data_IF_991283546471
#
_entry.id   IF_991283546471
#
_cell.length_a   1.000
_cell.length_b   1.000
_cell.length_c   1.000
_cell.angle_alpha   90.00
_cell.angle_beta   90.00
_cell.angle_gamma   90.00
#
_symmetry.space_group_name_H-M   'P 1'
#
loop_
_entity.id
_entity.type
_entity.pdbx_description
1 polymer ?
#
# COMPACT_ATOMS: atom_id res chain seq x y z
N UNK A 1 7.92 -10.17 20.80
CA UNK A 1 8.90 -9.46 20.33
C UNK A 1 9.08 -10.07 19.22
N UNK A 2 9.97 -9.44 18.67
CA UNK A 2 10.67 -10.04 16.98
C UNK A 2 12.14 -10.13 16.82
N UNK A 3 13.00 -10.83 16.53
CA UNK A 3 14.28 -10.83 16.59
C UNK A 3 14.48 -11.28 15.01
N UNK A 4 15.92 -10.51 14.42
CA UNK A 4 16.11 -11.01 13.12
C UNK A 4 16.64 -11.90 13.28
N UNK A 5 16.09 -12.57 11.53
CA UNK A 5 16.85 -14.12 11.59
C UNK A 5 17.54 -14.15 10.43
N UNK A 6 17.33 -13.18 9.31
CA UNK A 6 17.50 -13.50 8.26
C UNK A 6 17.49 -11.33 7.40
N UNK A 7 18.65 -11.65 6.32
CA UNK A 7 18.32 -10.52 4.98
C UNK A 7 18.65 -10.86 3.75
N UNK A 8 17.82 -9.95 2.96
CA UNK A 8 18.35 -10.01 1.20
C UNK A 8 18.55 -9.00 0.88
N UNK A 9 19.78 -8.36 0.43
CA UNK A 9 20.55 -7.39 -0.62
C UNK A 9 19.80 -7.16 -1.61
N UNK A 10 20.00 -6.07 -2.38
CA UNK A 10 19.62 -5.90 -3.87
C UNK A 10 18.18 -6.18 -4.44
N UNK A 11 17.74 -6.35 -3.35
CA UNK A 11 15.97 -6.31 -3.63
C UNK A 11 15.09 -5.74 -4.13
N UNK A 12 14.18 -5.66 -4.67
CA UNK A 12 13.31 -4.69 -4.77
C UNK A 12 11.80 -4.52 -4.92
N UNK A 13 10.81 -3.84 -4.16
CA UNK A 13 9.17 -4.66 -3.85
C UNK A 13 9.19 -5.53 -3.01
N UNK A 14 7.90 -5.71 -2.29
CA UNK A 14 7.76 -6.95 -1.37
C UNK A 14 6.67 -7.46 -1.69
N UNK A 15 6.34 -8.36 -2.27
CA UNK A 15 4.76 -8.85 -2.34
C UNK A 15 4.92 -10.24 -1.59
N UNK A 16 4.24 -10.85 -0.51
CA UNK A 16 3.59 -12.07 0.39
C UNK A 16 2.55 -12.38 -0.30
N UNK A 17 2.28 -13.67 -0.47
CA UNK A 17 1.34 -14.53 -1.19
C UNK A 17 1.29 -15.66 -0.37
N UNK A 18 0.20 -16.59 0.22
CA UNK A 18 0.03 -17.75 0.31
C UNK A 18 2.01 -18.44 0.89
N UNK A 19 2.20 -17.90 2.00
CA UNK A 19 3.37 -18.51 2.72
C UNK A 19 4.67 -18.03 2.12
N UNK A 20 4.77 -17.24 0.82
CA UNK A 20 5.74 -16.96 -0.01
C UNK A 20 6.07 -15.66 0.05
N UNK A 21 7.22 -14.96 0.12
CA UNK A 21 7.95 -13.77 -0.78
C UNK A 21 8.14 -13.71 -2.09
N UNK A 22 7.85 -12.95 -2.26
CA UNK A 22 8.26 -12.36 -3.97
C UNK A 22 8.78 -10.69 -4.01
N UNK A 23 9.78 -10.96 -4.75
CA UNK A 23 10.80 -9.85 -5.03
C UNK A 23 11.68 -9.77 -5.92
N UNK A 24 11.96 -8.68 -6.64
CA UNK A 24 13.27 -8.78 -7.65
C UNK A 24 14.54 -8.94 -6.78
N UNK A 25 15.51 -9.27 -7.96
CA UNK A 25 16.79 -9.59 -7.40
C UNK A 25 17.65 -8.39 -8.16
N UNK A 26 19.23 -8.21 -7.89
CA UNK A 26 19.69 -8.36 -9.52
C UNK A 26 19.35 -6.66 -9.98
N UNK A 27 19.25 -5.55 -9.20
CA UNK A 27 19.01 -3.88 -10.36
C UNK A 27 17.71 -4.53 -10.59
N UNK A 28 16.67 -5.03 -9.98
CA UNK A 28 15.86 -5.32 -10.65
C UNK A 28 15.29 -6.01 -11.52
N UNK A 29 16.51 -7.36 -12.39
CA UNK A 29 15.86 -8.05 -13.59
C UNK A 29 15.63 -9.10 -13.11
N UNK A 30 15.29 -9.32 -12.51
CA UNK A 30 14.82 -10.97 -12.23
C UNK A 30 13.61 -11.50 -10.88
N UNK A 31 12.73 -12.25 -11.03
CA UNK A 31 11.79 -12.01 -10.54
C UNK A 31 12.00 -13.56 -9.41
N UNK A 32 12.48 -12.97 -8.17
CA UNK A 32 12.37 -14.47 -7.04
C UNK A 32 11.51 -14.77 -5.84
N UNK A 33 11.39 -16.01 -6.15
CA UNK A 33 10.05 -16.52 -4.71
C UNK A 33 10.99 -17.18 -4.02
N UNK A 34 10.51 -16.72 -2.27
CA UNK A 34 11.45 -16.81 -1.52
C UNK A 34 10.79 -17.80 -0.51
N UNK A 35 10.72 -18.73 0.59
CA UNK A 35 10.35 -19.07 1.64
C UNK A 35 10.27 -17.73 2.98
N UNK A 36 9.47 -17.20 3.09
CA UNK A 36 9.46 -16.49 4.53
C UNK A 36 10.70 -16.68 5.53
N UNK A 37 12.15 -17.36 5.49
CA UNK A 37 13.09 -17.36 5.91
C UNK A 37 14.20 -16.87 4.85
N UNK A 38 13.67 -16.44 3.64
CA UNK A 38 14.38 -15.65 2.99
C UNK A 38 15.14 -16.65 1.75
N UNK A 39 14.88 -18.07 2.31
CA UNK A 39 15.56 -19.05 1.38
C UNK A 39 15.14 -19.03 -0.50
N UNK A 40 15.45 -19.10 -1.38
CA UNK A 40 15.27 -18.80 -2.78
C UNK A 40 14.89 -20.18 -2.87
N UNK A 41 13.53 -20.26 -3.60
CA UNK A 41 13.02 -21.38 -3.96
C UNK A 41 12.73 -21.45 -5.72
N UNK A 42 12.78 -20.70 -6.42
CA UNK A 42 11.95 -20.31 -7.91
C UNK A 42 13.10 -18.82 -8.24
N UNK A 43 13.20 -19.16 -9.18
CA UNK A 43 13.48 -17.26 -10.08
C UNK A 43 13.11 -17.46 -11.34
N UNK A 44 12.49 -16.40 -12.40
CA UNK A 44 13.03 -16.18 -13.32
C UNK A 44 13.59 -16.68 -14.30
N UNK A 45 14.12 -17.00 -15.66
CA UNK A 45 14.90 -16.84 -16.01
C UNK A 45 15.89 -15.77 -16.26
N UNK A 46 17.12 -15.38 -16.42
CA UNK A 46 18.09 -14.13 -16.75
C UNK A 46 18.08 -13.52 -18.11
N UNK A 47 16.57 -13.29 -18.11
CA UNK A 47 16.09 -11.86 -18.87
C UNK A 47 15.38 -10.78 -18.40
N UNK A 48 16.03 -9.71 -18.12
CA UNK A 48 15.40 -8.47 -17.80
C UNK A 48 13.64 -8.27 -17.62
N UNK A 49 12.83 -8.37 -16.67
CA UNK A 49 11.60 -8.12 -16.23
C UNK A 49 11.77 -6.62 -15.99
N UNK A 50 10.68 -6.11 -17.19
CA UNK A 50 10.30 -4.81 -16.57
C UNK A 50 9.52 -4.49 -15.67
N UNK A 51 10.28 -4.33 -14.24
CA UNK A 51 10.36 -3.29 -12.86
C UNK A 51 8.95 -3.54 -12.45
N UNK A 52 7.53 -4.54 -13.00
CA UNK A 52 6.30 -4.47 -13.14
C UNK A 52 6.01 -5.71 -12.72
N UNK A 53 5.18 -6.37 -11.77
CA UNK A 53 4.83 -7.85 -11.80
C UNK A 53 3.43 -7.61 -10.87
N UNK A 54 2.93 -8.87 -10.80
CA UNK A 54 1.27 -9.13 -10.71
C UNK A 54 1.42 -10.79 -9.77
N UNK A 55 0.79 -10.90 -8.61
CA UNK A 55 0.79 -12.38 -8.61
C UNK A 55 -0.33 -12.23 -7.79
N UNK A 56 -0.77 -13.37 -8.09
CA UNK A 56 -2.00 -14.25 -7.61
C UNK A 56 -2.29 -15.46 -7.07
N UNK A 57 -3.23 -15.69 -6.60
CA UNK A 57 -3.54 -17.69 -6.24
C UNK A 57 -3.10 -18.40 -7.26
N UNK A 58 -2.52 -18.24 -8.83
CA UNK A 58 -2.62 -19.12 -9.54
C UNK A 58 -1.97 -18.87 -10.69
N UNK A 59 -1.01 -17.80 -10.78
CA UNK A 59 -0.70 -16.73 -11.52
C UNK A 59 0.25 -16.09 -11.32
N UNK A 60 1.39 -15.54 -12.48
CA UNK A 60 2.73 -14.83 -12.07
C UNK A 60 2.90 -13.96 -13.57
N UNK A 61 2.04 -12.82 -13.23
CA UNK A 61 2.25 -11.71 -14.89
C UNK A 61 3.44 -10.47 -14.45
N UNK A 62 4.17 -10.99 -15.73
CA UNK A 62 5.15 -9.59 -15.81
C UNK A 62 5.60 -9.80 -17.69
N UNK A 63 6.16 -8.55 -17.31
CA UNK A 63 6.85 -8.46 -19.06
C UNK A 63 8.43 -8.94 -18.98
N UNK A 64 8.69 -9.74 -19.88
CA UNK A 64 10.12 -9.85 -20.39
C UNK A 64 11.07 -8.69 -21.03
N UNK A 65 10.68 -7.50 -21.00
CA UNK A 65 11.00 -6.55 -22.04
C UNK A 65 11.33 -5.36 -21.34
N UNK A 66 11.90 -4.62 -21.43
CA UNK A 66 11.74 -3.27 -20.86
C UNK A 66 11.03 -2.32 -21.58
N UNK A 67 10.53 -2.64 -22.66
CA UNK A 67 9.86 -2.21 -23.63
C UNK A 67 8.17 -2.04 -22.97
N UNK A 68 7.90 -2.88 -22.52
CA UNK A 68 6.47 -3.42 -21.69
C UNK A 68 5.91 -3.76 -22.66
N UNK A 69 6.28 -4.72 -23.66
CA UNK A 69 5.17 -5.47 -25.03
C UNK A 69 5.29 -7.10 -24.72
N UNK A 70 5.68 -7.18 -24.04
CA UNK A 70 5.96 -8.84 -24.07
C UNK A 70 5.51 -9.59 -22.74
N UNK A 71 4.37 -9.15 -22.91
CA UNK A 71 3.23 -10.03 -21.43
C UNK A 71 3.18 -11.28 -21.50
N UNK A 72 3.57 -11.60 -19.93
CA UNK A 72 4.21 -13.18 -19.97
C UNK A 72 3.10 -13.12 -18.45
N UNK A 73 2.04 -14.76 -18.84
CA UNK A 73 1.85 -15.17 -17.34
C UNK A 73 2.13 -16.67 -17.32
N UNK A 74 2.73 -16.73 -16.00
CA UNK A 74 3.01 -18.19 -15.71
C UNK A 74 2.38 -19.27 -14.68
N UNK A 75 2.15 -20.18 -14.91
CA UNK A 75 1.57 -21.18 -13.76
C UNK A 75 2.27 -20.96 -12.31
N UNK A 76 1.64 -20.49 -11.53
CA UNK A 76 2.34 -20.15 -9.94
C UNK A 76 3.22 -20.98 -9.36
N UNK A 77 2.04 -22.27 -9.49
CA UNK A 77 2.28 -23.60 -9.20
C UNK A 77 3.55 -24.19 -9.70
N UNK A 78 3.90 -24.35 -10.90
CA UNK A 78 3.98 -25.69 -11.85
C UNK A 78 5.48 -24.91 -12.62
N UNK A 79 5.28 -23.23 -12.50
CA UNK A 79 6.41 -22.36 -13.31
C UNK A 79 6.01 -22.41 -14.56
N UNK A 80 5.25 -23.00 -15.69
CA UNK A 80 4.78 -22.83 -16.85
C UNK A 80 4.24 -21.99 -17.30
N UNK A 81 4.91 -21.54 -18.33
CA UNK A 81 4.20 -20.70 -19.60
C UNK A 81 2.61 -21.05 -19.63
N UNK A 82 1.72 -19.97 -19.48
CA UNK A 82 -0.38 -20.49 -19.67
C UNK A 82 -0.12 -19.54 -21.09
N UNK A 83 0.32 -18.05 -20.76
CA UNK A 83 0.38 -17.39 -21.86
C UNK A 83 1.37 -16.17 -22.44
N UNK A 84 1.56 -16.26 -23.67
CA UNK A 84 2.02 -14.91 -23.66
C UNK A 84 1.66 -13.95 -24.85
N UNK A 85 1.97 -12.69 -24.80
CA UNK A 85 1.44 -11.81 -25.95
C UNK A 85 2.19 -10.78 -26.13
N UNK A 86 1.63 -10.03 -27.21
CA UNK A 86 2.06 -8.80 -27.60
C UNK A 86 1.36 -8.02 -26.89
N UNK A 87 1.22 -7.21 -25.86
CA UNK A 87 0.64 -6.39 -25.68
C UNK A 87 0.71 -5.32 -24.12
N UNK A 88 0.67 -3.97 -24.33
CA UNK A 88 0.97 -2.93 -22.91
C UNK A 88 -0.25 -3.05 -22.69
N UNK A 89 0.04 -2.81 -21.45
CA UNK A 89 -0.59 -3.11 -19.76
C UNK A 89 0.24 -2.58 -18.90
N UNK A 90 -0.97 -2.09 -17.76
CA UNK A 90 -0.22 -1.37 -16.43
C UNK A 90 -0.36 -2.28 -15.35
N UNK A 91 0.51 -3.31 -15.24
CA UNK A 91 0.28 -4.63 -14.84
C UNK A 91 0.52 -4.17 -12.87
N UNK A 92 -0.30 -3.22 -12.07
CA UNK A 92 -0.44 -2.61 -11.19
C UNK A 92 -1.18 -3.58 -10.30
N UNK A 93 -0.67 -4.03 -8.65
CA UNK A 93 -1.66 -4.53 -7.93
C UNK A 93 -2.87 -3.72 -7.85
N UNK A 94 -3.15 -2.85 -7.54
CA UNK A 94 -4.38 -1.85 -7.29
C UNK A 94 -4.96 -1.98 -8.95
N UNK A 95 -5.25 -2.32 -9.63
CA UNK A 95 -5.99 -2.58 -10.85
C UNK A 95 -6.44 -4.21 -11.32
N UNK A 96 -5.81 -5.40 -10.23
CA UNK A 96 -6.12 -6.17 -10.52
C UNK A 96 -7.80 -6.38 -8.94
N UNK A 97 -8.95 -6.81 -10.32
CA UNK A 97 -10.37 -7.32 -9.40
C UNK A 97 -10.38 -9.04 -9.95
N UNK A 98 -10.76 -9.61 -8.84
CA UNK A 98 -10.51 -11.17 -9.59
C UNK A 98 -10.24 -11.77 -10.82
N UNK A 99 -11.25 -11.87 -11.73
CA UNK A 99 -10.27 -12.45 -13.05
C UNK A 99 -9.83 -11.47 -13.98
N UNK A 100 -9.88 -10.07 -13.58
CA UNK A 100 -10.07 -8.31 -14.28
C UNK A 100 -9.23 -8.10 -13.79
N UNK A 101 -8.24 -7.26 -14.99
CA UNK A 101 -6.94 -6.15 -14.93
C UNK A 101 -7.89 -4.94 -15.64
N UNK A 102 -7.85 -4.01 -14.51
CA UNK A 102 -8.63 -2.48 -15.43
C UNK A 102 -6.77 -1.93 -15.62
N UNK A 103 -6.78 -2.26 -17.00
CA UNK A 103 -4.89 -1.07 -17.13
C UNK A 103 -5.47 0.17 -17.79
N UNK A 104 -4.54 1.34 -17.03
CA UNK A 104 -4.72 2.74 -18.04
C UNK A 104 -3.37 2.74 -18.80
N UNK A 105 -3.53 2.51 -20.22
CA UNK A 105 -3.04 2.82 -21.76
C UNK A 105 -3.11 3.78 -22.20
N UNK A 106 -2.23 5.11 -22.28
CA UNK A 106 -2.52 5.90 -23.36
C UNK A 106 -3.59 6.80 -23.47
N UNK A 107 -3.60 7.32 -22.11
CA UNK A 107 -5.52 7.56 -22.12
C UNK A 107 -6.57 6.55 -21.80
N UNK A 108 -6.49 5.71 -22.45
CA UNK A 108 -7.98 4.78 -22.38
C UNK A 108 -7.60 3.84 -21.34
N UNK A 109 -8.60 3.41 -21.16
CA UNK A 109 -9.09 2.13 -20.00
C UNK A 109 -8.83 0.96 -20.71
N UNK A 110 -8.09 -0.13 -20.56
CA UNK A 110 -8.34 -1.37 -21.09
C UNK A 110 -8.85 -2.64 -20.23
N UNK A 111 -9.90 -3.09 -20.27
CA UNK A 111 -10.46 -3.98 -19.49
C UNK A 111 -9.88 -5.47 -20.01
N UNK A 112 -8.97 -6.36 -19.25
CA UNK A 112 -8.34 -7.40 -19.61
C UNK A 112 -8.71 -8.25 -18.81
N UNK A 113 -9.46 -9.44 -19.58
CA UNK A 113 -9.50 -11.28 -18.77
C UNK A 113 -8.35 -12.11 -18.35
N UNK A 114 -8.29 -12.13 -17.59
CA UNK A 114 -7.24 -13.08 -16.58
C UNK A 114 -7.78 -14.33 -17.12
N UNK A 115 -9.18 -15.09 -17.74
CA UNK A 115 -9.77 -16.26 -17.78
C UNK A 115 -9.27 -16.62 -18.82
N UNK A 116 -9.19 -15.41 -20.17
CA UNK A 116 -9.68 -15.82 -21.49
C UNK A 116 -8.13 -14.84 -22.29
N UNK A 117 -7.45 -14.45 -21.37
CA UNK A 117 -5.83 -13.47 -21.73
C UNK A 117 -5.97 -12.84 -22.87
N UNK A 118 -7.40 -12.24 -22.74
CA UNK A 118 -7.76 -11.58 -24.30
C UNK A 118 -8.18 -9.65 -23.87
N UNK A 119 -7.92 -8.99 -24.46
CA UNK A 119 -8.65 -7.24 -23.77
C UNK A 119 -10.39 -8.04 -24.83
N UNK A 120 -11.47 -7.39 -23.49
CA UNK A 120 -12.98 -7.75 -23.37
C UNK A 120 -13.04 -6.26 -24.03
N UNK A 121 -12.57 -5.18 -23.28
CA UNK A 121 -12.83 -3.47 -23.80
C UNK A 121 -12.23 -2.84 -23.89
N UNK A 122 -12.27 -1.83 -24.33
CA UNK A 122 -11.32 -0.53 -24.39
C UNK A 122 -12.65 0.64 -24.66
N UNK A 123 -11.98 1.49 -23.16
CA UNK A 123 -12.74 2.77 -23.71
C UNK A 123 -11.91 3.93 -23.44
N UNK A 124 -12.16 4.60 -24.36
CA UNK A 124 -11.13 6.34 -24.81
C UNK A 124 -12.27 7.50 -23.71
N UNK A 125 -13.79 7.29 -23.42
CA UNK A 125 -14.42 8.09 -23.04
C UNK A 125 -14.64 7.88 -21.39
N UNK A 126 -13.38 7.20 -20.50
CA UNK A 126 -13.18 7.31 -19.63
C UNK A 126 -12.23 8.60 -18.84
N UNK A 127 -12.63 9.31 -18.80
CA UNK A 127 -11.76 10.43 -18.49
C UNK A 127 -11.17 10.64 -17.10
N UNK A 128 -9.65 11.05 -16.81
CA UNK A 128 -9.13 11.74 -15.83
C UNK A 128 -8.91 11.10 -14.75
N UNK A 129 -7.82 10.34 -14.31
CA UNK A 129 -7.11 9.94 -13.30
C UNK A 129 -6.37 9.04 -13.23
N UNK A 130 -5.90 8.43 -11.76
CA UNK A 130 -4.87 7.44 -11.54
C UNK A 130 -6.23 6.74 -11.04
N UNK A 131 -5.78 5.25 -11.30
CA UNK A 131 -6.83 4.07 -10.58
C UNK A 131 -6.78 4.16 -9.28
N UNK A 132 -7.56 4.07 -8.56
CA UNK A 132 -7.34 3.87 -6.83
C UNK A 132 -7.35 2.55 -6.75
N UNK A 133 -8.84 1.77 -6.96
CA UNK A 133 -9.02 0.93 -6.68
C UNK A 133 -10.35 0.37 -7.55
N UNK A 134 -10.08 -1.11 -8.20
CA UNK A 134 -11.48 -1.54 -8.26
C UNK A 134 -11.90 -2.22 -7.02
N UNK A 135 -13.27 -1.71 -6.67
CA UNK A 135 -14.26 -3.14 -5.71
C UNK A 135 -15.25 -3.63 -6.88
N UNK A 136 -16.31 -4.43 -5.92
CA UNK A 136 -17.36 -5.29 -6.34
C UNK A 136 -18.14 -4.51 -7.65
N UNK A 137 -18.01 -3.06 -7.63
CA UNK A 137 -19.30 -2.31 -8.06
C UNK A 137 -19.02 -0.87 -8.52
N UNK A 138 -17.69 -0.49 -7.97
CA UNK A 138 -16.88 0.37 -8.18
C UNK A 138 -15.30 0.42 -9.20
N UNK A 139 -15.19 1.39 -9.95
CA UNK A 139 -14.09 2.02 -10.42
C UNK A 139 -13.83 3.20 -9.56
N UNK A 140 -12.65 3.51 -8.95
CA UNK A 140 -12.38 4.68 -7.98
C UNK A 140 -11.26 5.25 -8.90
N UNK A 141 -11.24 6.45 -9.43
CA UNK A 141 -9.98 7.18 -10.24
C UNK A 141 -9.82 8.75 -9.12
N UNK A 142 -9.02 9.42 -9.50
CA UNK A 142 -8.23 10.84 -9.08
C UNK A 142 -7.47 11.63 -10.18
N UNK A 143 -8.15 13.09 -9.77
CA UNK A 143 -7.21 13.72 -10.72
C UNK A 143 -7.23 15.16 -9.29
N UNK A 144 -5.94 15.32 -9.09
CA UNK A 144 -5.97 16.31 -8.75
C UNK A 144 -6.38 15.95 -7.35
N UNK A 145 -7.22 17.33 -6.93
CA UNK A 145 -8.28 17.01 -5.53
C UNK A 145 -9.82 16.56 -5.85
N UNK A 146 -10.20 15.80 -7.15
CA UNK A 146 -11.37 15.19 -7.72
C UNK A 146 -10.98 13.80 -7.56
N UNK A 147 -12.28 13.05 -7.18
CA UNK A 147 -12.44 11.62 -7.47
C UNK A 147 -13.97 11.83 -7.98
N UNK A 148 -13.51 10.55 -9.17
CA UNK A 148 -14.75 9.70 -9.61
C UNK A 148 -15.58 8.55 -9.21
N UNK A 149 -16.58 7.79 -9.38
CA UNK A 149 -16.58 7.34 -9.28
C UNK A 149 -17.27 6.42 -10.27
N UNK A 150 -17.19 5.17 -10.69
CA UNK A 150 -17.76 4.73 -12.09
C UNK A 150 -18.23 3.69 -11.45
N UNK A 151 -19.21 3.62 -11.96
CA UNK A 151 -20.59 1.78 -11.63
C UNK A 151 -20.96 1.25 -13.28
N UNK A 152 -20.46 0.39 -13.24
CA UNK A 152 -19.99 -0.56 -14.81
C UNK A 152 -19.56 0.49 -16.19
N UNK A 153 -18.78 0.87 -15.89
CA UNK A 153 -17.87 1.85 -16.61
C UNK A 153 -18.64 3.46 -17.20
N UNK A 154 -19.58 3.27 -16.47
CA UNK A 154 -20.63 4.58 -16.17
C UNK A 154 -19.96 5.75 -14.97
N UNK A 155 -19.70 6.76 -15.42
CA UNK A 155 -19.40 7.68 -14.15
C UNK A 155 -20.77 8.08 -13.32
N UNK A 156 -20.94 7.51 -12.35
CA UNK A 156 -21.97 7.35 -11.80
C UNK A 156 -22.02 9.02 -10.70
N UNK A 157 -20.92 9.53 -10.37
CA UNK A 157 -20.68 10.63 -9.61
C UNK A 157 -19.02 11.33 -9.50
N UNK A 158 -18.84 12.32 -9.36
CA UNK A 158 -17.51 12.87 -9.43
C UNK A 158 -17.55 14.21 -7.43
N UNK A 159 -16.84 14.12 -7.41
CA UNK A 159 -16.54 15.25 -6.41
C UNK A 159 -15.23 15.95 -6.12
N UNK A 160 -15.35 17.40 -5.92
CA UNK A 160 -13.70 18.32 -5.49
C UNK A 160 -14.12 17.90 -4.58
N UNK A 161 -12.82 17.49 -3.76
CA UNK A 161 -12.54 17.70 -2.13
C UNK A 161 -12.36 18.38 -1.95
N UNK A 162 -11.42 19.36 -2.14
CA UNK A 162 -11.13 20.65 -1.87
C UNK A 162 -11.83 21.69 -1.61
N UNK A 163 -13.57 21.27 -1.56
CA UNK A 163 -14.95 21.84 -1.62
C UNK A 163 -15.15 21.94 0.03
N UNK A 164 -14.83 20.89 0.81
CA UNK A 164 -14.76 20.46 1.69
C UNK A 164 -14.26 21.53 2.86
N UNK A 165 -12.66 22.17 1.94
CA UNK A 165 -11.17 22.45 2.84
C UNK A 165 -10.80 23.98 2.16
N UNK A 166 -12.11 24.83 1.94
CA UNK A 166 -11.71 26.20 1.24
C UNK A 166 -10.82 26.99 1.07
N UNK A 167 -10.45 27.20 2.37
CA UNK A 167 -9.12 28.10 3.05
C UNK A 167 -8.48 27.32 2.96
N UNK A 168 -8.08 26.51 2.09
CA UNK A 168 -6.88 25.73 2.51
C UNK A 168 -5.94 25.08 0.90
N UNK A 169 -4.74 25.92 0.58
CA UNK A 169 -3.92 25.98 -0.84
C UNK A 169 -3.75 24.58 -0.75
N UNK A 170 -3.98 24.14 -2.64
CA UNK A 170 -3.12 22.57 -2.88
C UNK A 170 -3.37 21.33 -1.91
N UNK A 171 -4.47 21.11 -2.23
CA UNK A 171 -5.40 20.02 -1.58
C UNK A 171 -5.02 18.60 -2.56
N UNK A 172 -4.29 17.37 -1.85
CA UNK A 172 -3.46 16.30 -2.18
C UNK A 172 -4.31 15.28 -1.67
N UNK A 173 -5.36 14.20 -2.51
CA UNK A 173 -5.78 13.26 -1.99
C UNK A 173 -3.99 12.23 -1.75
N UNK A 174 -4.22 11.06 -0.71
CA UNK A 174 -3.26 10.46 -0.53
C UNK A 174 -3.93 9.34 -0.72
N UNK A 175 -5.17 8.88 0.03
CA UNK A 175 -5.54 7.74 0.08
C UNK A 175 -6.97 7.60 0.18
N UNK A 176 -7.54 6.41 -0.39
CA UNK A 176 -9.26 6.31 -0.73
C UNK A 176 -9.36 4.75 -0.17
N UNK A 177 -9.98 5.25 0.84
CA UNK A 177 -10.45 3.28 1.45
C UNK A 177 -12.23 2.75 1.06
N UNK A 178 -12.48 1.73 0.95
CA UNK A 178 -13.85 1.20 1.15
C UNK A 178 -14.32 1.16 2.62
N UNK A 179 -15.31 1.36 3.33
CA UNK A 179 -15.49 1.29 4.56
C UNK A 179 -16.87 1.27 4.43
N UNK A 180 -18.01 0.16 4.62
CA UNK A 180 -18.99 -0.53 4.15
C UNK A 180 -19.39 0.40 3.34
N UNK A 181 -20.52 1.20 3.28
CA UNK A 181 -21.09 2.36 2.25
C UNK A 181 -20.34 3.47 1.89
N UNK A 182 -19.20 3.64 2.64
CA UNK A 182 -18.54 5.07 2.38
C UNK A 182 -17.63 5.11 2.08
N UNK A 183 -17.08 6.33 1.44
CA UNK A 183 -15.37 5.73 1.09
C UNK A 183 -14.78 7.22 1.98
N UNK A 184 -13.67 6.70 2.57
CA UNK A 184 -13.07 7.52 3.34
C UNK A 184 -11.84 8.36 2.73
N UNK A 185 -12.19 9.23 2.56
CA UNK A 185 -11.11 10.16 1.89
C UNK A 185 -9.42 10.15 2.52
N UNK A 186 -8.56 10.30 2.54
CA UNK A 186 -7.51 10.67 3.17
C UNK A 186 -6.85 11.78 2.29
N UNK A 187 -6.42 12.94 3.11
CA UNK A 187 -5.83 14.01 2.21
C UNK A 187 -4.95 14.58 3.90
N UNK A 188 -3.61 15.60 2.75
CA UNK A 188 -3.14 16.50 3.84
C UNK A 188 -3.65 17.39 4.77
N UNK A 189 -4.77 18.01 4.27
CA UNK A 189 -5.47 18.75 4.79
C UNK A 189 -6.10 18.49 6.03
N UNK A 190 -7.09 17.59 5.61
CA UNK A 190 -7.88 16.92 6.50
C UNK A 190 -8.98 14.92 6.22
N UNK A 191 -9.64 14.67 6.57
CA UNK A 191 -10.11 13.44 6.19
C UNK A 191 -11.60 13.30 5.67
N UNK A 192 -11.90 13.06 4.88
CA UNK A 192 -13.76 13.16 5.04
C UNK A 192 -14.50 11.44 4.47
N UNK A 193 -15.68 11.25 5.27
CA UNK A 193 -16.46 10.47 4.33
C UNK A 193 -17.43 10.29 3.62
N UNK A 194 -17.55 9.65 2.90
CA UNK A 194 -18.28 10.25 1.28
C UNK A 194 -19.36 8.72 1.36
N UNK A 195 -21.05 8.90 0.82
CA UNK A 195 -21.66 8.04 0.44
C UNK A 195 -20.81 7.47 -0.43
N UNK A 196 -21.35 6.29 -0.83
CA UNK A 196 -20.64 5.44 -2.06
C UNK A 196 -21.80 5.67 -3.42
N UNK A 197 -23.16 6.04 -2.52
CA UNK A 197 -23.95 6.01 -3.85
C UNK A 197 -24.28 7.21 -4.43
N UNK A 198 -23.97 8.71 -3.65
CA UNK A 198 -24.18 10.09 -4.48
C UNK A 198 -23.22 10.74 -3.73
N UNK A 199 -21.96 10.64 -3.68
CA UNK A 199 -20.84 11.23 -2.92
C UNK A 199 -21.07 12.03 -2.19
N UNK A 200 -22.07 12.58 -1.91
CA UNK A 200 -22.58 13.38 -0.26
C UNK A 200 -21.56 12.99 0.94
N UNK A 201 -21.55 14.70 1.53
CA UNK A 201 -20.32 14.38 2.41
C UNK A 201 -21.01 13.92 3.84
N UNK A 202 -20.69 12.56 4.55
CA UNK A 202 -21.07 12.10 5.27
C UNK A 202 -20.98 12.79 7.00
N UNK A 203 -19.34 12.93 7.07
CA UNK A 203 -18.48 13.94 7.89
C UNK A 203 -17.30 14.35 7.64
N UNK A 204 -16.20 15.07 8.08
CA UNK A 204 -15.31 15.43 7.83
C UNK A 204 -14.23 15.53 8.84
N UNK A 205 -13.05 15.37 8.85
CA UNK A 205 -11.92 15.97 10.24
C UNK A 205 -11.17 17.20 9.84
N UNK A 206 -11.07 18.00 10.13
CA UNK A 206 -10.16 19.47 10.11
C UNK A 206 -8.45 19.15 10.40
N UNK A 207 -8.29 17.39 10.46
CA UNK A 207 -6.84 17.49 11.31
C UNK A 207 -6.22 16.65 9.81
N UNK A 208 -5.03 17.30 9.54
CA UNK A 208 -4.27 16.73 8.50
C UNK A 208 -3.91 15.08 8.66
N UNK A 209 -3.94 14.22 7.40
CA UNK A 209 -3.34 12.57 7.50
C UNK A 209 -2.30 13.03 6.39
N UNK A 210 -1.40 11.94 6.32
CA UNK A 210 -0.50 11.35 5.29
C UNK A 210 -0.78 9.56 5.32
N UNK A 211 -1.12 9.26 5.90
CA UNK A 211 -1.43 7.29 5.83
C UNK A 211 -2.58 7.33 6.77
N UNK A 212 -3.27 6.12 6.97
CA UNK A 212 -4.36 6.01 7.72
C UNK A 212 -4.60 4.29 7.33
N UNK A 213 -4.80 3.85 9.04
CA UNK A 213 -4.49 1.93 9.06
C UNK A 213 -5.98 2.04 9.68
N UNK A 214 -7.01 1.14 8.87
CA UNK A 214 -8.26 1.16 9.14
C UNK A 214 -8.40 -1.07 9.96
N UNK A 215 -9.10 -0.68 10.98
CA UNK A 215 -8.59 -1.61 12.02
C UNK A 215 -10.38 -1.79 12.53
N UNK A 216 -11.24 -2.71 11.93
CA UNK A 216 -12.78 -2.28 12.58
C UNK A 216 -13.36 -0.64 11.99
N UNK A 217 -13.60 -0.44 12.84
CA UNK A 217 -14.42 0.97 12.63
C UNK A 217 -13.22 2.03 13.04
N UNK A 218 -12.11 2.03 13.52
CA UNK A 218 -11.33 2.61 13.70
C UNK A 218 -10.54 3.17 12.33
N UNK A 219 -9.64 4.40 12.29
CA UNK A 219 -9.17 4.45 11.87
C UNK A 219 -7.58 5.23 12.48
N UNK A 220 -6.74 4.95 12.44
CA UNK A 220 -5.63 5.04 12.98
C UNK A 220 -4.91 6.00 12.19
N UNK A 221 -4.38 7.30 12.17
CA UNK A 221 -3.73 8.07 11.93
C UNK A 221 -2.46 8.74 11.85
N UNK A 222 -1.74 9.31 11.08
CA UNK A 222 -0.22 9.25 10.93
C UNK A 222 -0.03 11.08 10.25
N UNK A 223 0.36 11.46 11.07
CA UNK A 223 1.26 13.04 10.34
C UNK A 223 1.99 13.29 10.42
N UNK A 224 3.24 12.36 11.14
CA UNK A 224 4.96 12.54 10.86
C UNK A 224 5.80 12.33 12.33
N UNK A 225 4.74 12.99 13.38
CA UNK A 225 5.28 12.66 14.81
C UNK A 225 3.48 12.50 15.76
N UNK A 226 2.33 13.14 15.06
CA UNK A 226 1.69 12.69 15.86
C UNK A 226 0.53 11.22 15.35
N UNK A 227 -0.06 10.80 16.67
CA UNK A 227 -0.72 9.45 16.57
C UNK A 227 -2.11 10.11 16.73
N UNK A 228 -3.53 9.77 16.13
CA UNK A 228 -4.49 9.56 16.63
C UNK A 228 -5.30 8.84 15.88
N UNK A 229 -6.67 8.74 16.32
CA UNK A 229 -7.25 7.81 15.58
C UNK A 229 -8.96 8.31 15.63
N UNK A 230 -9.75 8.18 14.32
CA UNK A 230 -11.01 8.55 13.94
C UNK A 230 -12.01 7.35 13.90
N UNK A 231 -12.69 7.69 14.79
CA UNK A 231 -14.45 6.64 14.25
C UNK A 231 -14.89 6.82 13.21
N UNK A 232 -14.59 5.68 12.31
CA UNK A 232 -14.94 6.10 10.80
C UNK A 232 -16.74 6.03 10.79
N UNK A 233 -17.24 5.68 12.14
CA UNK A 233 -19.01 6.02 11.86
C UNK A 233 -19.34 6.91 11.85
N UNK A 234 -18.57 8.10 12.87
CA UNK A 234 -19.40 9.16 13.03
C UNK A 234 -17.93 10.25 12.75
N UNK A 235 -16.68 10.21 12.32
CA UNK A 235 -16.18 11.05 12.38
C UNK A 235 -15.27 11.72 13.76
N UNK A 236 -15.15 11.06 14.59
CA UNK A 236 -14.80 11.57 15.97
C UNK A 236 -13.44 11.42 16.05
N UNK A 237 -12.98 12.48 16.06
CA UNK A 237 -11.05 12.52 16.47
C UNK A 237 -10.91 11.98 17.74
N UNK A 238 -10.27 11.09 18.23
CA UNK A 238 -9.60 11.02 19.59
C UNK A 238 -8.12 10.96 19.41
N UNK A 239 -7.93 11.65 20.38
CA UNK A 239 -6.02 11.26 20.52
C UNK A 239 -5.62 10.85 22.39
N UNK A 240 -4.42 10.79 22.56
CA UNK A 240 -3.99 10.03 23.69
C UNK A 240 -3.56 11.09 24.85
N UNK A 241 -4.15 12.76 24.74
CA UNK A 241 -4.58 13.23 25.62
C UNK A 241 -3.34 14.47 25.74
N UNK A 242 -2.55 13.75 24.61
CA UNK A 242 -1.17 14.59 24.78
C UNK A 242 -1.56 15.95 23.70
N UNK A 243 -0.51 16.90 23.71
CA UNK A 243 -0.33 18.25 23.08
C UNK A 243 -0.24 17.97 21.62
N UNK A 244 -1.09 18.09 20.66
CA UNK A 244 -1.22 17.87 19.06
C UNK A 244 -0.86 16.43 18.69
N UNK A 245 -1.32 15.43 19.98
CA UNK A 245 -1.64 14.18 19.80
C UNK A 245 0.25 14.15 19.26
N UNK A 246 0.98 14.15 20.03
CA UNK A 246 2.40 13.78 19.33
C UNK A 246 2.89 12.80 19.94
N UNK A 247 3.08 11.88 19.96
CA UNK A 247 4.04 10.67 20.20
C UNK A 247 4.84 11.32 21.11
N UNK A 248 5.41 10.17 22.33
CA UNK A 248 6.23 10.82 23.46
C UNK A 248 7.84 10.36 22.49
N UNK A 249 8.48 10.89 23.18
CA UNK A 249 10.09 10.75 22.76
C UNK A 249 10.46 9.71 23.46
N UNK A 250 11.60 9.06 22.62
CA UNK A 250 12.56 7.68 23.00
C UNK A 250 13.30 7.97 23.20
N UNK A 251 14.16 7.02 23.92
CA UNK A 251 16.07 7.37 24.67
C UNK A 251 16.42 5.35 23.34
N UNK A 252 17.57 6.14 23.08
CA UNK A 252 18.43 5.35 22.59
C UNK A 252 19.97 5.68 22.48
N UNK A 253 20.55 4.42 23.17
CA UNK A 253 21.70 4.90 23.46
C UNK A 253 22.29 6.27 23.99
N UNK A 254 21.30 6.55 25.42
CA UNK A 254 21.46 7.71 25.67
C UNK A 254 21.47 8.94 25.36
N UNK A 255 20.52 9.14 24.03
CA UNK A 255 20.29 10.05 23.46
C UNK A 255 18.72 10.01 23.25
N UNK A 256 18.08 11.26 22.85
CA UNK A 256 16.64 11.55 22.95
C UNK A 256 16.33 11.79 21.78
N UNK A 257 15.12 11.31 20.93
CA UNK A 257 14.81 11.11 19.71
C UNK A 257 13.51 11.63 19.33
N UNK A 258 12.82 12.21 18.49
CA UNK A 258 11.59 12.11 18.47
C UNK A 258 11.35 10.97 17.16
N UNK A 259 9.76 10.83 17.17
CA UNK A 259 9.48 9.56 16.65
C UNK A 259 8.64 10.39 15.03
N UNK A 260 9.69 11.03 14.60
CA UNK A 260 9.02 11.38 13.22
C UNK A 260 9.21 9.85 11.86
N UNK A 261 8.04 9.38 11.99
CA UNK A 261 7.46 8.55 10.73
C UNK A 261 6.41 8.74 10.13
N UNK A 262 6.33 7.99 8.57
CA UNK A 262 5.10 8.74 7.64
C UNK A 262 4.26 7.13 8.18
N UNK A 263 4.30 6.05 8.19
CA UNK A 263 3.21 4.85 8.21
C UNK A 263 2.77 4.20 9.25
N UNK A 264 1.63 3.90 9.55
CA UNK A 264 1.21 2.90 11.10
C UNK A 264 0.52 1.99 10.04
N UNK A 265 0.82 0.46 10.95
CA UNK A 265 0.40 -0.85 9.87
C UNK A 265 -0.13 -1.43 11.71
N UNK A 266 -1.59 -1.74 11.48
CA UNK A 266 -2.30 -2.56 12.67
C UNK A 266 -1.42 -4.37 12.71
N UNK A 267 -1.21 -4.73 13.62
CA UNK A 267 -0.77 -6.23 14.05
C UNK A 267 -0.74 -7.07 15.05
N UNK A 268 -1.33 -7.94 15.30
CA UNK A 268 -1.23 -8.59 16.77
C UNK A 268 -1.66 -7.58 18.15
N UNK A 269 -3.14 -6.59 17.75
CA UNK A 269 -3.20 -5.94 18.83
C UNK A 269 -2.12 -4.43 19.21
N UNK A 270 -1.28 -4.49 18.48
CA UNK A 270 -0.04 -3.22 18.58
C UNK A 270 -0.15 -2.43 17.15
N UNK A 271 0.59 -1.02 17.01
CA UNK A 271 0.54 -0.04 16.30
C UNK A 271 2.17 -0.32 16.02
N UNK A 272 2.25 -0.80 14.58
CA UNK A 272 3.80 -0.56 14.25
C UNK A 272 4.42 0.55 13.48
N UNK A 273 5.16 1.12 13.92
CA UNK A 273 5.50 2.52 13.27
C UNK A 273 6.85 2.95 12.57
N UNK A 274 7.33 3.03 11.84
CA UNK A 274 8.54 3.00 11.61
C UNK A 274 9.43 4.52 11.54
N UNK A 275 10.38 5.06 12.59
CA UNK A 275 11.17 6.28 12.72
C UNK A 275 12.54 5.80 11.85
N UNK A 276 12.87 7.24 11.01
CA UNK A 276 13.42 7.33 10.57
C UNK A 276 14.29 8.49 10.96
N UNK A 277 15.48 9.23 11.70
CA UNK A 277 15.79 10.15 12.62
C UNK A 277 17.23 10.14 12.38
N UNK A 278 18.51 11.06 12.28
CA UNK A 278 19.93 10.88 12.71
C UNK A 278 20.35 9.65 11.98
N UNK A 279 20.35 8.98 10.79
CA UNK A 279 20.68 7.93 9.87
C UNK A 279 20.18 7.06 10.61
N UNK A 280 19.21 6.61 11.63
CA UNK A 280 18.99 5.40 12.34
C UNK A 280 17.15 5.46 12.12
N UNK A 281 17.09 3.98 11.53
CA UNK A 281 15.96 3.33 11.24
C UNK A 281 15.36 2.37 12.43
N UNK A 282 14.45 3.02 12.97
CA UNK A 282 13.57 2.37 13.98
C UNK A 282 12.10 1.79 14.01
N UNK A 283 12.08 0.61 14.31
CA UNK A 283 10.22 0.04 14.47
C UNK A 283 9.76 0.36 15.78
N UNK A 284 8.93 1.10 16.16
CA UNK A 284 8.10 0.87 17.40
C UNK A 284 6.98 0.51 17.38
N UNK A 285 6.48 -0.38 18.43
CA UNK A 285 5.44 -1.40 18.28
C UNK A 285 4.49 -0.44 19.86
N UNK A 286 3.37 0.37 19.55
CA UNK A 286 2.45 1.21 20.04
C UNK A 286 1.15 0.52 20.54
N UNK A 287 0.98 0.52 21.74
CA UNK A 287 -0.31 0.41 22.20
C UNK A 287 -1.42 1.21 21.40
N UNK A 288 -2.93 0.60 21.17
CA UNK A 288 -3.56 1.28 20.47
C UNK A 288 -4.36 2.06 21.26
N UNK A 289 -4.76 1.60 22.44
CA UNK A 289 -5.19 2.01 23.97
C UNK A 289 -4.78 3.22 23.97
N UNK A 290 -3.70 2.98 24.88
CA UNK A 290 -2.97 4.24 25.64
C UNK A 290 -1.73 4.83 24.69
N UNK A 291 -1.37 4.43 23.67
CA UNK A 291 -0.35 5.26 22.86
C UNK A 291 1.44 5.21 23.11
N UNK A 292 1.09 4.31 24.29
CA UNK A 292 2.51 3.76 24.74
C UNK A 292 3.27 3.09 23.78
N UNK A 293 4.29 3.07 24.00
CA UNK A 293 6.00 2.05 23.47
C UNK A 293 5.82 0.89 24.19
N UNK A 294 5.50 -0.04 23.32
CA UNK A 294 5.64 -1.40 24.13
C UNK A 294 6.83 -1.91 23.62
N UNK A 295 7.46 -1.53 22.41
CA UNK A 295 8.77 -2.12 21.80
C UNK A 295 9.01 -1.27 21.18
N UNK A 296 10.76 -0.49 21.49
CA UNK A 296 11.44 -0.37 20.73
C UNK A 296 12.78 -0.84 19.91
N UNK A 297 12.58 -0.54 18.82
CA UNK A 297 13.91 -1.72 17.78
C UNK A 297 14.94 -1.11 16.87
N UNK A 298 15.77 -0.74 16.69
CA UNK A 298 16.61 -0.09 15.60
C UNK A 298 16.99 -1.20 14.55
N UNK A 299 16.91 -0.91 13.66
CA UNK A 299 16.89 -1.80 12.86
C UNK A 299 18.67 -1.43 11.86
N UNK A 300 18.91 -2.43 11.90
CA UNK A 300 20.94 -2.68 10.94
C UNK A 300 20.82 -2.19 10.09
N UNK A 301 20.29 -0.73 9.49
CA UNK A 301 20.69 0.14 8.52
C UNK A 301 21.07 1.32 8.99
N UNK A 302 21.64 2.17 8.12
CA UNK A 302 21.18 3.21 7.95
C UNK A 302 20.14 4.43 7.05
N UNK A 303 19.51 3.37 5.92
CA UNK A 303 18.87 3.09 5.29
C UNK A 303 16.92 3.90 5.65
N UNK A 304 16.22 4.69 5.00
CA UNK A 304 14.41 4.50 5.91
C UNK A 304 13.96 3.00 5.37
N UNK A 305 13.18 2.77 6.54
CA UNK A 305 12.29 1.47 6.22
C UNK A 305 11.30 2.14 5.67
N UNK A 306 10.99 1.58 4.40
CA UNK A 306 10.03 2.45 3.61
C UNK A 306 8.55 1.14 3.34
N UNK A 307 8.59 -0.06 4.03
CA UNK A 307 7.57 -1.12 4.34
C UNK A 307 7.51 -1.81 5.35
N UNK A 308 6.56 -1.98 5.99
CA UNK A 308 6.44 -2.81 7.46
C UNK A 308 5.18 -4.21 6.59
N UNK A 309 5.37 -5.00 6.45
CA UNK A 309 4.63 -6.22 6.14
C UNK A 309 4.80 -7.18 7.87
N UNK A 310 3.39 -7.89 7.52
CA UNK A 310 3.61 -9.34 8.89
C UNK A 310 3.06 -10.23 8.09
N UNK A 311 3.40 -11.87 8.21
CA UNK A 311 2.74 -12.67 7.75
C UNK A 311 3.13 -14.11 9.09
N UNK A 312 2.24 -14.63 9.98
CA UNK A 312 2.30 -15.52 11.09
C UNK A 312 2.81 -14.83 11.87
N UNK A 313 4.20 -15.10 11.98
CA UNK A 313 4.94 -15.19 13.18
C UNK A 313 6.31 -14.14 12.68
N UNK A 314 6.11 -13.40 11.48
CA UNK A 314 6.85 -13.01 10.47
C UNK A 314 6.98 -11.62 10.55
N UNK A 315 7.76 -10.59 10.30
CA UNK A 315 8.23 -9.09 10.12
C UNK A 315 8.75 -8.69 9.50
N UNK A 316 8.65 -8.40 8.16
CA UNK A 316 9.16 -8.02 6.65
C UNK A 316 9.58 -6.62 6.71
N UNK A 317 10.63 -6.49 6.99
CA UNK A 317 10.93 -4.88 6.80
C UNK A 317 12.12 -4.25 5.43
N UNK A 318 11.44 -3.65 4.66
CA UNK A 318 12.32 -3.58 2.93
C UNK A 318 12.78 -1.71 3.33
N UNK A 319 14.12 -1.80 3.01
CA UNK A 319 14.19 -0.23 3.75
C UNK A 319 14.73 0.25 2.04
N UNK A 320 15.39 1.85 1.85
CA UNK A 320 15.44 2.45 0.62
C UNK A 320 17.14 1.91 -0.06
N UNK A 321 17.28 1.26 0.81
CA UNK A 321 19.01 0.73 0.20
C UNK A 321 18.87 -0.93 -0.82
N UNK A 322 16.96 -1.17 -0.40
CA UNK A 322 17.10 -2.33 -1.39
C UNK A 322 17.10 -3.49 -0.49
N UNK A 323 17.06 -3.64 0.67
CA UNK A 323 17.45 -4.67 1.94
C UNK A 323 16.74 -5.20 2.11
N UNK A 324 15.90 -6.00 2.28
CA UNK A 324 14.59 -6.87 2.96
C UNK A 324 15.07 -7.64 4.10
N UNK A 325 14.80 -7.03 5.42
CA UNK A 325 14.93 -7.97 6.89
C UNK A 325 13.90 -9.00 7.35
N UNK A 326 14.07 -9.51 7.46
CA UNK A 326 13.54 -10.61 8.02
C UNK A 326 13.46 -11.15 9.48
N UNK A 327 12.04 -10.90 10.23
CA UNK A 327 12.24 -11.36 11.89
C UNK A 327 11.43 -12.39 12.14
N UNK A 328 11.36 -12.79 13.41
CA UNK A 328 10.49 -13.92 13.71
C UNK A 328 10.58 -13.45 15.13
N UNK A 329 9.15 -13.78 15.59
CA UNK A 329 8.51 -13.48 16.60
C UNK A 329 8.75 -14.48 17.96
N UNK A 330 9.61 -13.88 18.50
CA UNK A 330 10.06 -14.73 19.88
C UNK A 330 9.03 -15.11 20.94
N UNK A 331 8.97 -16.34 21.28
CA UNK A 331 8.61 -17.00 22.09
C UNK A 331 8.18 -16.87 23.61
#
# INVERSE_FOLDING_TARGET
MYRKINHIKETNGLFLLDKKLYTFLNDRQVLGEFNLKGKLLWSTDSSPINYRYHIDLQHIFFYKNYEGSDFTVLNRTTKNIIHESKIELDISNNYFFKNTLYSFVNGKLIVYSIEFFSVIQVRDDFVEGVIMLPISNFIISKKKSYIYIYNHFSLLWQQNIQDFFPDKEELCIYEIYPYKDTFIVVTRTGIVCLSQKEGSLIWKVNSGARTMEIVGNLGYVCTGLSLYWVNLDNGEKYGYGRKYDRLPDFEYNGETYWPAGYRVVYHKGLLWYEVFISGYAFILAIDPETGEYKWIHRVETYERVMDIKFYDDKMFLLDSGNTLFIYEEEI
#
